data_IF_722360006745
#
_entry.id   IF_722360006745
#
_cell.length_a   1.000
_cell.length_b   1.000
_cell.length_c   1.000
_cell.angle_alpha   90.00
_cell.angle_beta   90.00
_cell.angle_gamma   90.00
#
_symmetry.space_group_name_H-M   'P 1'
#
loop_
_entity.id
_entity.type
_entity.pdbx_description
1 polymer ?
#
# COMPACT_ATOMS: atom_id res chain seq x y z
N UNK A 1 4.00 18.37 -0.10
CA UNK A 1 3.21 17.57 1.19
C UNK A 1 1.77 16.70 0.57
N UNK A 2 0.99 17.64 -0.09
CA UNK A 2 -0.37 16.63 -0.48
C UNK A 2 -0.33 15.83 -1.65
N UNK A 3 1.14 16.31 -3.02
CA UNK A 3 1.13 15.13 -3.77
C UNK A 3 2.13 14.09 -3.32
N UNK A 4 2.97 14.13 -2.23
CA UNK A 4 3.88 13.46 -2.03
C UNK A 4 2.59 12.14 -1.64
N UNK A 5 1.62 12.39 -0.60
CA UNK A 5 0.91 11.37 0.16
C UNK A 5 -0.03 11.11 -1.03
N UNK A 6 -0.37 11.36 -1.99
CA UNK A 6 -1.15 11.46 -2.97
C UNK A 6 -0.83 10.46 -3.88
N UNK A 7 0.15 10.25 -4.06
CA UNK A 7 1.59 10.17 -5.07
C UNK A 7 1.91 8.13 -4.26
N UNK A 8 1.82 8.31 -2.81
CA UNK A 8 2.01 7.55 -2.00
C UNK A 8 1.10 6.35 -1.85
N UNK A 9 -0.62 7.07 -1.62
CA UNK A 9 -1.63 6.40 -1.86
C UNK A 9 -1.67 5.61 -3.51
N UNK A 10 -1.42 6.10 -4.37
CA UNK A 10 -1.26 5.59 -5.67
C UNK A 10 -0.29 4.41 -5.84
N UNK A 11 0.24 4.83 -5.32
CA UNK A 11 1.41 3.44 -5.47
C UNK A 11 1.62 2.24 -4.97
N UNK A 12 0.79 2.49 -3.64
CA UNK A 12 0.22 1.85 -2.20
C UNK A 12 -0.92 1.03 -2.96
N UNK A 13 -2.18 1.73 -3.52
CA UNK A 13 -3.22 1.10 -4.52
C UNK A 13 -3.00 0.10 -5.36
N UNK A 14 -1.71 0.44 -6.24
CA UNK A 14 -1.76 -0.30 -7.69
C UNK A 14 -0.70 -1.18 -7.44
N UNK A 15 -0.07 -1.37 -6.29
CA UNK A 15 0.34 -2.67 -5.88
C UNK A 15 -0.14 -3.83 -5.46
N UNK A 16 -0.64 -3.60 -4.61
CA UNK A 16 -1.94 -3.91 -3.81
C UNK A 16 -3.30 -4.54 -4.45
N UNK A 17 -3.40 -4.17 -5.67
CA UNK A 17 -4.43 -4.21 -6.56
C UNK A 17 -3.29 -5.62 -7.69
N UNK A 18 -1.89 -5.34 -7.99
CA UNK A 18 -1.09 -6.18 -8.72
C UNK A 18 -0.89 -7.97 -8.19
N UNK A 19 -1.02 -7.43 -6.41
CA UNK A 19 -0.72 -8.71 -6.00
C UNK A 19 -1.73 -9.15 -5.72
N UNK A 20 -3.00 -8.67 -5.65
CA UNK A 20 -4.03 -9.22 -4.50
C UNK A 20 -5.69 -9.83 -5.56
N UNK A 21 -5.73 -8.71 -6.71
CA UNK A 21 -6.78 -8.89 -7.70
C UNK A 21 -6.79 -9.45 -9.15
N UNK A 22 -6.30 -10.80 -8.66
CA UNK A 22 -5.56 -11.64 -9.91
C UNK A 22 -6.73 -12.19 -10.42
N UNK A 23 -8.27 -12.23 -9.50
CA UNK A 23 -9.43 -12.69 -10.20
C UNK A 23 -10.43 -11.88 -10.73
N UNK A 24 -10.57 -11.75 -11.90
CA UNK A 24 -11.06 -11.40 -12.81
C UNK A 24 -12.76 -11.78 -12.89
N UNK A 25 -13.40 -12.68 -12.07
CA UNK A 25 -14.50 -13.36 -12.28
C UNK A 25 -15.96 -12.73 -11.20
N UNK A 26 -15.54 -12.10 -11.29
CA UNK A 26 -16.64 -11.39 -10.24
C UNK A 26 -16.40 -9.92 -10.11
N UNK A 27 -17.41 -8.84 -9.73
CA UNK A 27 -17.01 -7.46 -10.13
C UNK A 27 -16.88 -6.79 -8.58
N UNK A 28 -16.68 -7.85 -7.43
CA UNK A 28 -16.94 -7.95 -6.21
C UNK A 28 -15.67 -8.56 -5.48
N UNK A 29 -15.02 -7.77 -5.12
CA UNK A 29 -13.80 -8.50 -4.27
C UNK A 29 -14.36 -9.85 -3.76
N UNK A 30 -13.64 -11.05 -3.68
CA UNK A 30 -13.94 -11.56 -2.76
C UNK A 30 -12.83 -11.69 -1.39
N UNK A 31 -13.51 -12.66 -0.72
CA UNK A 31 -12.81 -12.14 0.66
C UNK A 31 -11.44 -12.69 1.17
N UNK A 32 -11.01 -13.68 0.30
CA UNK A 32 -9.38 -13.75 0.06
C UNK A 32 -8.77 -12.47 -0.14
N UNK A 33 -9.20 -11.88 -1.45
CA UNK A 33 -8.41 -10.75 -1.77
C UNK A 33 -8.82 -9.52 -1.02
N UNK A 34 -9.81 -9.87 -0.18
CA UNK A 34 -9.86 -8.46 0.49
C UNK A 34 -8.77 -9.00 1.89
N UNK A 35 -8.70 -10.03 2.29
CA UNK A 35 -8.11 -10.15 3.20
C UNK A 35 -6.10 -9.95 3.09
N UNK A 36 -6.03 -9.96 1.67
CA UNK A 36 -4.65 -9.82 0.65
C UNK A 36 -5.00 -8.66 0.92
N UNK A 37 -5.24 -7.21 0.56
CA UNK A 37 -5.33 -5.83 0.51
C UNK A 37 -4.75 -5.75 1.48
N UNK A 38 -5.89 -5.79 3.19
CA UNK A 38 -5.35 -5.51 4.49
C UNK A 38 -3.99 -6.09 4.90
N UNK A 39 -3.35 -7.40 4.23
CA UNK A 39 -2.24 -7.59 4.72
C UNK A 39 -1.10 -7.17 3.58
N UNK A 40 -1.34 -6.40 2.45
CA UNK A 40 -0.17 -5.80 1.64
C UNK A 40 -0.52 -4.72 2.35
N UNK A 41 -1.12 -3.33 2.61
CA UNK A 41 -1.60 -2.34 3.33
C UNK A 41 -0.15 -2.45 4.73
N UNK A 42 -0.59 -3.25 5.68
CA UNK A 42 0.14 -3.35 6.60
C UNK A 42 1.69 -3.50 6.57
N UNK A 43 2.04 -4.58 5.16
CA UNK A 43 3.25 -4.66 4.95
C UNK A 43 3.89 -3.45 4.19
N UNK A 44 3.61 -2.58 3.56
CA UNK A 44 3.50 -1.39 2.55
C UNK A 44 3.78 -0.54 4.07
N UNK A 45 2.83 -0.08 5.15
CA UNK A 45 3.22 1.19 5.55
C UNK A 45 4.49 0.65 7.08
N UNK A 46 4.64 -0.93 7.24
CA UNK A 46 5.81 -1.23 8.12
C UNK A 46 6.98 -0.75 7.03
N UNK A 47 6.77 -0.93 5.69
CA UNK A 47 8.22 -0.94 5.10
C UNK A 47 8.54 0.81 4.95
N UNK A 48 7.04 1.39 4.60
CA UNK A 48 7.22 3.20 4.64
C UNK A 48 7.81 3.74 5.71
N UNK A 49 7.62 3.03 6.90
CA UNK A 49 7.85 3.59 8.41
C UNK A 49 9.32 3.64 8.52
N UNK A 50 10.14 2.60 7.74
CA UNK A 50 11.59 1.88 8.03
C UNK A 50 12.11 3.04 7.16
N UNK A 51 11.40 3.22 5.86
CA UNK A 51 12.10 4.43 5.03
C UNK A 51 11.98 5.87 5.63
N UNK A 52 10.98 6.06 6.39
CA UNK A 52 11.02 7.58 7.44
C UNK A 52 11.20 7.51 8.25
N UNK A 53 11.99 6.30 9.27
CA UNK A 53 12.87 6.72 10.34
C UNK A 53 14.51 6.38 9.85
N UNK A 54 14.66 6.49 8.32
CA UNK A 54 16.31 6.61 8.19
C UNK A 54 16.47 8.38 7.86
N UNK A 55 15.50 8.99 8.17
CA UNK A 55 15.34 10.57 8.25
C UNK A 55 15.25 11.54 9.49
N UNK A 56 16.32 10.95 10.78
CA UNK A 56 16.39 12.45 11.31
C UNK A 56 17.42 12.73 11.25
N UNK A 57 17.84 13.09 9.85
CA UNK A 57 18.09 14.13 9.25
C UNK A 57 17.65 15.42 8.58
N UNK A 58 16.69 14.96 8.61
CA UNK A 58 15.56 16.67 7.98
C UNK A 58 14.74 17.19 9.55
N UNK A 59 15.06 17.12 10.92
CA UNK A 59 14.84 17.67 11.66
C UNK A 59 15.89 18.14 12.88
N UNK A 60 16.67 18.37 11.52
CA UNK A 60 18.15 19.66 11.86
C UNK A 60 18.22 20.76 11.03
#
# INVERSE_FOLDING_TARGET
QMKDFMSLYSNLVERCFLSCCQDFTSKALSSKEESCVMNCADKFLKHSERSVRLSPLLWQ
#
